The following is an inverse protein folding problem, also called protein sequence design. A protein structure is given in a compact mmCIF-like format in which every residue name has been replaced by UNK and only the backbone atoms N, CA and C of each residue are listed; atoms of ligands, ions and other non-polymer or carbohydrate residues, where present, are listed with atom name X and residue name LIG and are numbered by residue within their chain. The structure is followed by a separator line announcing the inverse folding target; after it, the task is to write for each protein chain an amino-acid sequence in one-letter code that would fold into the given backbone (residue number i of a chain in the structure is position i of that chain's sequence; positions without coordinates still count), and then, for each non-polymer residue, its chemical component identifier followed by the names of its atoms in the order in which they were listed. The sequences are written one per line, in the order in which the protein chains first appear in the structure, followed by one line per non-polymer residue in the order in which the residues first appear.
data_IF_417305663338
#
_entry.id   IF_417305663338
#
_cell.length_a   1.000
_cell.length_b   1.000
_cell.length_c   1.000
_cell.angle_alpha   90.00
_cell.angle_beta   90.00
_cell.angle_gamma   90.00
#
_symmetry.space_group_name_H-M   'P 1'
#
loop_
_entity.id
_entity.type
_entity.pdbx_description
1 polymer ?
#
# COMPACT_ATOMS: atom_id res chain seq x y z
N UNK A 1 10.17 6.92 -10.53
CA UNK A 1 11.80 6.13 -10.23
C UNK A 1 11.81 5.93 -11.87
N UNK A 2 12.81 6.39 -12.15
CA UNK A 2 13.16 5.99 -13.55
C UNK A 2 13.81 4.78 -13.76
N UNK A 3 13.03 3.74 -14.24
CA UNK A 3 13.24 2.62 -14.50
C UNK A 3 14.55 2.24 -14.83
N UNK A 4 15.49 2.52 -15.53
CA UNK A 4 16.96 2.77 -15.28
C UNK A 4 17.57 2.51 -14.61
N UNK A 5 17.31 3.60 -13.90
CA UNK A 5 18.25 4.42 -12.45
C UNK A 5 18.19 2.71 -11.51
N UNK A 6 16.57 2.24 -11.36
CA UNK A 6 16.78 1.14 -10.33
C UNK A 6 17.43 0.01 -11.43
N UNK A 7 17.44 -0.57 -12.31
CA UNK A 7 18.35 -0.93 -13.01
C UNK A 7 19.60 -1.31 -12.78
N UNK A 8 20.01 -0.40 -13.50
CA UNK A 8 21.46 0.43 -12.75
C UNK A 8 21.77 0.04 -11.29
N UNK A 9 20.72 0.08 -10.45
CA UNK A 9 21.08 0.05 -8.86
C UNK A 9 21.66 -1.19 -8.35
N UNK A 10 20.66 -2.15 -9.14
CA UNK A 10 20.21 -3.21 -9.20
C UNK A 10 21.78 -4.03 -9.62
N UNK A 11 21.83 -3.96 -10.88
CA UNK A 11 23.36 -4.18 -11.08
C UNK A 11 24.42 -4.04 -10.86
N UNK A 12 24.64 -2.79 -10.36
CA UNK A 12 25.69 -2.15 -9.68
C UNK A 12 25.95 -2.70 -8.36
N UNK A 13 25.13 -3.48 -7.54
CA UNK A 13 25.21 -4.34 -5.99
C UNK A 13 26.12 -5.31 -6.54
N UNK A 14 25.54 -6.17 -7.64
CA UNK A 14 26.25 -7.66 -7.73
C UNK A 14 28.05 -6.92 -8.51
N UNK A 15 28.20 -6.37 -9.24
CA UNK A 15 29.39 -6.31 -9.71
C UNK A 15 30.47 -5.02 -8.97
N UNK A 16 29.69 -4.53 -8.36
CA UNK A 16 30.87 -3.42 -7.24
C UNK A 16 31.12 -3.99 -6.00
N UNK A 17 30.27 -5.09 -5.55
CA UNK A 17 30.06 -5.53 -3.78
C UNK A 17 29.90 -6.91 -3.84
N UNK A 18 29.46 -7.57 -4.65
CA UNK A 18 29.31 -8.78 -4.85
C UNK A 18 28.40 -9.33 -4.26
N UNK A 19 27.16 -8.71 -4.10
CA UNK A 19 25.85 -8.51 -2.76
C UNK A 19 24.26 -8.92 -4.05
N UNK A 20 23.65 -9.04 -3.61
CA UNK A 20 22.54 -9.23 -4.02
C UNK A 20 21.21 -8.32 -3.28
N UNK A 21 20.03 -7.88 -3.66
CA UNK A 21 19.22 -7.48 -3.21
C UNK A 21 18.21 -7.86 -3.36
N UNK A 22 17.86 -8.69 -1.83
CA UNK A 22 16.63 -10.13 -2.27
C UNK A 22 15.44 -9.38 -1.66
N UNK A 23 14.95 -7.84 -1.73
CA UNK A 23 13.48 -7.02 -1.32
C UNK A 23 14.02 -5.94 -1.91
N UNK A 24 12.66 -5.52 -2.50
CA UNK A 24 12.38 -4.00 -3.32
C UNK A 24 11.14 -3.54 -2.14
N UNK A 25 11.35 -2.21 -1.62
CA UNK A 25 10.13 -1.41 -1.22
C UNK A 25 9.86 -0.53 -2.34
N UNK A 26 8.52 -0.47 -2.72
CA UNK A 26 7.89 0.24 -3.75
C UNK A 26 6.74 0.69 -3.32
N UNK A 27 6.32 2.16 -4.03
CA UNK A 27 4.88 2.16 -4.17
C UNK A 27 4.10 0.97 -4.99
N UNK A 28 2.80 0.19 -4.41
CA UNK A 28 2.10 -0.42 -4.81
C UNK A 28 2.06 -0.59 -6.67
N UNK A 29 2.49 0.37 -7.56
CA UNK A 29 2.33 0.18 -9.09
C UNK A 29 3.98 0.77 -9.34
N UNK A 30 4.77 0.00 -9.12
CA UNK A 30 6.36 0.18 -9.44
C UNK A 30 6.63 -0.73 -11.04
N UNK A 31 6.33 0.10 -11.89
CA UNK A 31 7.47 0.06 -12.98
C UNK A 31 8.83 -0.53 -12.85
N UNK A 32 9.28 0.24 -12.00
CA UNK A 32 10.90 -0.11 -11.77
C UNK A 32 11.26 -1.63 -11.31
N UNK A 33 10.07 -1.93 -10.10
CA UNK A 33 10.08 -3.40 -9.80
C UNK A 33 9.55 -4.43 -10.66
N UNK A 34 9.01 -4.41 -11.75
CA UNK A 34 8.72 -5.15 -13.38
C UNK A 34 10.25 -5.16 -13.99
N UNK A 35 11.10 -3.74 -13.77
CA UNK A 35 11.78 -3.68 -14.93
C UNK A 35 13.27 -4.82 -14.22
N UNK A 36 12.91 -4.66 -13.12
CA UNK A 36 14.03 -5.57 -12.10
C UNK A 36 13.45 -6.93 -11.98
N UNK A 37 12.32 -7.66 -11.93
CA UNK A 37 11.61 -8.62 -12.28
C UNK A 37 12.30 -9.24 -13.88
N UNK A 38 11.85 -8.62 -14.34
CA UNK A 38 12.22 -9.11 -16.38
C UNK A 38 13.93 -9.19 -16.63
N UNK A 39 14.29 -8.15 -15.98
CA UNK A 39 15.91 -8.17 -15.87
C UNK A 39 16.40 -9.44 -15.72
N UNK A 40 16.13 -9.96 -14.43
CA UNK A 40 16.73 -11.66 -13.76
C UNK A 40 18.27 -11.00 -13.74
N UNK A 41 18.03 -9.43 -12.77
CA UNK A 41 19.30 -9.11 -12.48
C UNK A 41 20.51 -10.05 -11.65
N UNK A 42 19.68 -10.70 -10.97
CA UNK A 42 20.23 -12.11 -10.06
C UNK A 42 20.25 -13.29 -10.03
N UNK A 43 20.09 -13.88 -11.64
CA UNK A 43 19.70 -15.06 -12.09
C UNK A 43 18.59 -15.71 -11.34
N UNK A 44 18.39 -16.88 -10.88
CA UNK A 44 17.53 -17.42 -10.05
C UNK A 44 17.29 -16.77 -8.95
N UNK A 45 17.79 -15.96 -8.69
CA UNK A 45 17.74 -15.11 -7.30
C UNK A 45 16.66 -14.10 -7.37
N UNK A 46 15.28 -14.36 -6.93
CA UNK A 46 14.17 -13.37 -6.79
C UNK A 46 14.10 -12.45 -5.91
N UNK A 47 13.38 -11.27 -6.62
CA UNK A 47 13.56 -10.20 -5.82
C UNK A 47 11.77 -9.86 -5.11
N UNK A 48 11.77 -10.60 -3.62
CA UNK A 48 10.70 -10.02 -3.46
C UNK A 48 9.89 -8.16 -2.79
N UNK A 49 8.66 -7.94 -3.30
CA UNK A 49 8.23 -7.11 -3.62
C UNK A 49 7.26 -6.64 -1.80
N UNK A 50 7.92 -5.29 -1.84
CA UNK A 50 7.73 -4.85 -0.29
C UNK A 50 7.00 -3.85 -0.81
N UNK A 51 5.38 -3.51 0.20
CA UNK A 51 4.44 -2.28 0.29
C UNK A 51 4.86 -1.82 0.76
N UNK A 52 5.20 -0.08 0.66
CA UNK A 52 5.29 0.89 1.56
C UNK A 52 3.79 1.08 2.36
N UNK A 53 4.09 1.68 3.30
CA UNK A 53 2.79 1.67 4.53
C UNK A 53 2.13 2.83 3.60
N UNK A 54 2.43 4.02 3.15
CA UNK A 54 1.71 5.18 2.20
C UNK A 54 0.93 4.29 1.06
N UNK A 55 1.38 3.09 0.21
CA UNK A 55 0.28 2.56 -0.46
C UNK A 55 -0.36 1.85 -0.13
N UNK A 56 -0.49 1.03 1.28
CA UNK A 56 -1.52 0.53 1.88
C UNK A 56 -2.46 1.58 2.48
N UNK A 57 -2.06 2.48 2.85
CA UNK A 57 -2.55 3.48 3.36
C UNK A 57 -3.49 4.04 2.46
N UNK A 58 -3.29 4.56 0.81
CA UNK A 58 -3.93 4.89 0.11
C UNK A 58 -5.42 3.97 -0.71
N UNK A 59 -4.62 2.60 -0.60
CA UNK A 59 -5.35 1.64 -0.68
C UNK A 59 -6.43 1.37 -0.15
N UNK A 60 -6.31 1.78 0.91
CA UNK A 60 -7.84 1.77 1.77
C UNK A 60 -8.78 2.64 1.84
N UNK A 61 -8.32 3.82 1.38
CA UNK A 61 -9.35 5.10 1.33
C UNK A 61 -9.89 4.56 -0.22
N UNK A 62 -9.10 4.07 -0.96
CA UNK A 62 -9.63 3.84 -2.85
C UNK A 62 -10.64 3.14 -2.57
N UNK A 63 -10.52 2.22 -1.55
CA UNK A 63 -11.61 1.15 -1.14
C UNK A 63 -12.90 1.96 -0.57
N UNK A 64 -12.91 2.63 0.06
CA UNK A 64 -13.75 3.43 0.86
C UNK A 64 -14.51 4.28 -0.16
N UNK A 65 -13.82 5.09 -0.80
CA UNK A 65 -14.34 5.76 -2.01
C UNK A 65 -15.14 5.38 -3.20
N UNK A 66 -14.40 4.09 -3.48
CA UNK A 66 -15.23 3.16 -5.18
C UNK A 66 -16.82 2.34 -4.10
N UNK A 67 -16.33 1.86 -2.68
CA UNK A 67 -17.54 1.41 -2.18
C UNK A 67 -18.36 2.61 -1.88
N UNK A 68 -18.50 4.14 -1.16
CA UNK A 68 -19.16 5.36 -1.74
C UNK A 68 -19.76 5.50 -3.07
N UNK A 69 -19.07 5.64 -4.20
CA UNK A 69 -19.81 5.50 -4.86
C UNK A 69 -20.41 4.27 -6.00
N UNK A 70 -20.35 2.96 -6.02
CA UNK A 70 -20.80 1.62 -6.02
C UNK A 70 -22.19 1.78 -5.33
N UNK A 71 -22.03 2.45 -3.84
CA UNK A 71 -22.98 2.16 -2.86
C UNK A 71 -24.86 3.31 -2.85
N UNK A 72 -24.41 4.30 -4.31
CA UNK A 72 -25.39 5.38 -4.16
C UNK A 72 -26.37 4.63 -4.29
N UNK A 73 -26.67 3.55 -4.49
CA UNK A 73 -27.93 2.79 -5.03
C UNK A 73 -28.87 1.82 -3.87
N UNK A 74 -27.67 1.64 -3.09
CA UNK A 74 -27.84 0.39 -2.41
C UNK A 74 -28.14 0.92 -0.35
N UNK A 75 -29.04 0.96 -0.22
CA UNK A 75 -29.85 1.47 1.09
C UNK A 75 -29.75 0.47 2.24
N UNK A 76 -29.03 0.83 3.28
CA UNK A 76 -28.33 -0.23 4.56
C UNK A 76 -30.08 -0.28 4.94
N UNK A 77 -29.95 -1.25 6.51
CA UNK A 77 -30.99 -1.63 6.77
C UNK A 77 -32.12 -0.86 7.62
N UNK A 78 -31.70 0.52 7.43
CA UNK A 78 -32.33 1.62 8.03
C UNK A 78 -33.12 1.82 7.10
N UNK A 79 -32.80 1.95 5.70
CA UNK A 79 -33.58 2.63 4.35
C UNK A 79 -32.87 3.59 3.80
N UNK A 80 -31.77 3.80 4.37
CA UNK A 80 -30.93 5.11 4.43
C UNK A 80 -29.33 4.42 3.44
N UNK A 81 -28.99 5.73 2.50
CA UNK A 81 -27.65 5.29 1.83
C UNK A 81 -27.21 5.24 2.53
N UNK A 82 -25.70 4.70 2.38
CA UNK A 82 -23.89 4.78 3.00
C UNK A 82 -23.61 6.37 3.26
N UNK A 83 -23.72 6.81 2.60
CA UNK A 83 -23.65 8.21 2.41
C UNK A 83 -24.27 9.52 2.68
N UNK A 84 -23.62 10.58 3.26
CA UNK A 84 -24.99 11.07 3.71
C UNK A 84 -24.63 12.10 5.64
N UNK A 85 -25.34 13.09 6.10
CA UNK A 85 -24.92 13.81 7.14
C UNK A 85 -24.98 12.47 8.36
N UNK A 86 -24.02 11.86 9.09
CA UNK A 86 -23.67 11.17 10.26
C UNK A 86 -23.21 9.79 9.59
N UNK A 87 -23.11 10.03 8.45
CA UNK A 87 -22.30 8.67 8.10
C UNK A 87 -21.41 8.78 7.09
N UNK A 88 -20.64 7.47 6.11
CA UNK A 88 -19.37 7.69 5.30
C UNK A 88 -19.42 8.93 4.50
N UNK A 89 -18.62 9.65 4.96
CA UNK A 89 -18.68 11.03 3.89
C UNK A 89 -16.99 10.94 3.68
N UNK A 90 -16.78 11.86 2.12
CA UNK A 90 -15.36 11.88 1.86
C UNK A 90 -14.24 12.29 2.65
N UNK A 91 -14.57 13.41 3.85
CA UNK A 91 -14.05 13.58 5.35
C UNK A 91 -13.69 12.52 5.81
N UNK A 92 -14.92 11.66 6.04
CA UNK A 92 -14.33 10.79 7.11
C UNK A 92 -13.89 10.06 6.74
N UNK A 93 -13.85 9.53 5.52
CA UNK A 93 -12.74 8.07 4.56
C UNK A 93 -11.36 9.23 4.41
N UNK A 94 -11.71 9.60 4.03
CA UNK A 94 -9.71 10.92 4.30
C UNK A 94 -9.34 10.72 5.29
N UNK A 95 -9.94 10.77 6.42
CA UNK A 95 -9.92 10.80 7.95
C UNK A 95 -9.21 8.87 8.65
N UNK A 96 -10.10 8.02 8.16
CA UNK A 96 -9.93 6.84 8.00
C UNK A 96 -8.98 6.21 7.54
N UNK A 97 -8.30 6.86 6.35
CA UNK A 97 -7.18 7.15 5.59
C UNK A 97 -6.16 6.85 6.73
N UNK A 98 -6.12 8.42 7.06
CA UNK A 98 -4.91 9.76 7.73
C UNK A 98 -4.57 8.51 8.99
N UNK A 99 -5.60 7.71 9.80
CA UNK A 99 -5.93 7.04 10.93
C UNK A 99 -5.25 5.92 10.69
N UNK A 100 -5.65 4.99 9.94
CA UNK A 100 -5.30 3.89 9.44
C UNK A 100 -3.60 3.78 8.98
N UNK A 101 -2.93 4.33 8.32
CA UNK A 101 -1.63 4.67 8.18
C UNK A 101 -1.04 4.91 9.73
N UNK A 102 -1.78 6.21 10.27
CA UNK A 102 -1.29 6.32 11.67
C UNK A 102 -0.75 4.90 12.72
N UNK A 103 -1.89 4.09 12.80
CA UNK A 103 -2.14 2.82 13.67
C UNK A 103 -0.88 1.95 13.28
N UNK A 104 -0.54 1.89 11.71
CA UNK A 104 0.62 0.98 11.41
C UNK A 104 1.38 1.40 11.64
N UNK A 105 2.10 3.05 12.08
CA UNK A 105 3.22 3.31 11.70
C UNK A 105 3.76 3.57 13.74
N UNK A 106 3.02 3.51 14.49
CA UNK A 106 2.75 3.11 15.67
C UNK A 106 2.99 2.21 16.32
N UNK A 107 2.48 1.29 15.69
CA UNK A 107 2.30 -0.15 16.09
C UNK A 107 3.67 -1.29 15.55
N UNK A 108 4.50 -0.81 14.84
CA UNK A 108 5.07 -1.76 14.40
C UNK A 108 6.36 -2.57 15.00
N UNK A 109 6.17 -2.60 16.45
CA UNK A 109 6.55 -3.95 16.87
C UNK A 109 6.25 -4.68 17.56
N UNK A 110 4.79 -4.61 16.92
CA UNK A 110 3.27 -5.88 17.87
C UNK A 110 2.66 -5.60 16.26
N UNK A 111 2.23 -7.04 15.84
CA UNK A 111 1.27 -7.10 14.90
C UNK A 111 0.15 -7.20 15.28
N UNK A 112 -0.35 -7.40 17.07
CA UNK A 112 -1.75 -7.68 17.60
C UNK A 112 -1.82 -6.17 17.66
N UNK A 113 -0.88 -5.87 18.35
CA UNK A 113 -1.32 -4.07 18.80
C UNK A 113 -1.49 -3.20 17.62
N UNK A 114 -0.90 -3.59 16.61
CA UNK A 114 -1.12 -2.92 15.22
C UNK A 114 -2.20 -3.39 14.87
N UNK A 115 -3.14 -4.39 14.94
CA UNK A 115 -4.53 -5.14 14.78
C UNK A 115 -5.61 -4.29 15.87
N UNK A 116 -5.23 -4.34 16.59
CA UNK A 116 -5.79 -3.83 17.79
C UNK A 116 -6.43 -2.08 17.76
N UNK A 117 -5.52 -1.71 17.27
CA UNK A 117 -5.04 0.08 16.86
C UNK A 117 -5.54 0.26 15.84
N UNK A 118 -5.80 -0.73 14.63
CA UNK A 118 -6.83 -0.60 13.24
C UNK A 118 -8.46 -0.55 13.84
N UNK A 119 -8.65 -2.08 14.16
CA UNK A 119 -10.05 -1.96 14.38
C UNK A 119 -10.59 -1.13 15.76
N UNK A 120 -9.74 -0.33 16.22
CA UNK A 120 -10.10 1.06 17.08
C UNK A 120 -10.75 2.32 16.34
N UNK A 121 -10.31 2.32 15.05
CA UNK A 121 -10.63 3.34 13.92
C UNK A 121 -12.35 3.47 13.50
#
# INVERSE_FOLDING_TARGET
MECRGVLSIFQRSETSRKACYTQYLGDGDSKGFLTIKEAKVYGDTEVEKLECVGHVQKRMGTRLRNILKMSKSIKLSDGKNISGLGRLTLKEVDSIQHYYGLAIRKNLSSVEDMKRAIWAI
#
